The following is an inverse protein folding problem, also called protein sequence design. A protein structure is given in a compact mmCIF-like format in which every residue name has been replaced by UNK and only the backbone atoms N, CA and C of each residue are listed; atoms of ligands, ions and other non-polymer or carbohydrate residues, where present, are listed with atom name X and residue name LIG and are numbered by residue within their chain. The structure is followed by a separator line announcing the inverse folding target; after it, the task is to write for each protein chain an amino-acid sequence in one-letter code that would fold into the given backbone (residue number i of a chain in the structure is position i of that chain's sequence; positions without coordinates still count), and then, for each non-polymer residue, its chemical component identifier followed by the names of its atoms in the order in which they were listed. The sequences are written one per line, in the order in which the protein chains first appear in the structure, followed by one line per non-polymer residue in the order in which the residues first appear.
data_IF_880768358302
#
_entry.id   IF_880768358302
#
_cell.length_a   1.000
_cell.length_b   1.000
_cell.length_c   1.000
_cell.angle_alpha   90.00
_cell.angle_beta   90.00
_cell.angle_gamma   90.00
#
_symmetry.space_group_name_H-M   'P 1'
#
loop_
_entity.id
_entity.type
_entity.pdbx_description
1 polymer ?
#
# COMPACT_ATOMS: atom_id res chain seq x y z
N UNK A 1 10.59 11.91 -3.30
CA UNK A 1 10.51 10.42 -3.70
C UNK A 1 11.86 9.34 -3.23
N UNK A 2 11.90 8.98 -2.13
CA UNK A 2 12.74 8.58 -1.60
C UNK A 2 12.69 6.63 -1.70
N UNK A 3 11.40 6.47 -1.73
CA UNK A 3 11.37 4.75 -1.62
C UNK A 3 11.18 4.41 -3.04
N UNK A 4 12.12 3.28 -2.99
CA UNK A 4 12.71 2.36 -4.30
C UNK A 4 11.67 2.04 -5.08
N UNK A 5 10.24 0.93 -4.26
CA UNK A 5 9.43 1.05 -5.09
C UNK A 5 8.39 1.83 -5.99
N UNK A 6 8.20 2.84 -4.76
CA UNK A 6 7.74 4.42 -5.68
C UNK A 6 8.34 4.79 -7.23
N UNK A 7 9.91 5.09 -7.01
CA UNK A 7 10.60 5.50 -7.71
C UNK A 7 11.14 4.35 -8.92
N UNK A 8 10.34 3.18 -8.83
CA UNK A 8 10.41 2.16 -9.32
C UNK A 8 9.21 1.90 -10.92
N UNK A 9 8.35 2.44 -9.92
CA UNK A 9 6.77 2.97 -10.48
C UNK A 9 6.79 3.72 -11.48
N UNK A 10 7.18 5.03 -10.99
CA UNK A 10 8.03 6.26 -11.82
C UNK A 10 8.22 5.85 -12.72
N UNK A 11 8.98 5.34 -12.81
CA UNK A 11 10.12 5.39 -13.62
C UNK A 11 9.68 4.43 -14.49
N UNK A 12 8.80 3.55 -14.63
CA UNK A 12 8.12 2.60 -15.22
C UNK A 12 7.26 3.42 -15.91
N UNK A 13 6.21 4.01 -15.70
CA UNK A 13 5.36 4.74 -16.20
C UNK A 13 5.75 6.08 -16.89
N UNK A 14 6.96 6.67 -16.96
CA UNK A 14 7.68 7.45 -17.45
C UNK A 14 8.42 7.04 -18.64
N UNK A 15 8.86 5.52 -18.57
CA UNK A 15 9.16 4.81 -19.91
C UNK A 15 8.61 4.51 -20.81
N UNK A 16 7.20 3.78 -20.62
CA UNK A 16 6.03 3.74 -20.80
C UNK A 16 5.28 5.11 -21.79
N UNK A 17 5.08 5.64 -21.10
CA UNK A 17 4.58 6.90 -21.71
C UNK A 17 5.40 7.30 -23.14
N UNK A 18 6.80 8.01 -22.51
CA UNK A 18 7.75 8.39 -23.72
C UNK A 18 7.44 7.72 -24.72
N UNK A 19 7.62 6.41 -24.87
CA UNK A 19 7.62 4.95 -25.68
C UNK A 19 6.07 5.27 -26.73
N UNK A 20 4.96 6.00 -25.95
CA UNK A 20 3.67 5.99 -26.24
C UNK A 20 3.30 7.63 -26.79
N UNK A 21 4.49 8.32 -26.78
CA UNK A 21 4.08 9.54 -27.25
C UNK A 21 3.09 10.57 -26.36
N UNK A 22 3.05 9.95 -24.97
CA UNK A 22 2.33 10.72 -24.03
C UNK A 22 3.43 11.44 -22.78
N UNK A 23 3.19 12.99 -22.43
CA UNK A 23 4.18 13.63 -21.34
C UNK A 23 3.20 13.07 -20.10
N UNK A 24 3.86 13.07 -19.00
CA UNK A 24 3.73 12.66 -17.73
C UNK A 24 3.93 14.29 -16.83
N UNK A 25 3.00 14.76 -16.28
CA UNK A 25 2.55 15.58 -15.49
C UNK A 25 1.98 15.11 -14.07
N UNK A 26 2.87 16.12 -12.71
CA UNK A 26 2.46 15.75 -11.34
C UNK A 26 0.98 16.34 -11.26
N UNK A 27 -0.02 16.41 -10.47
CA UNK A 27 -0.78 17.15 -10.50
C UNK A 27 -1.30 17.41 -8.30
N UNK A 28 -1.59 18.30 -8.51
CA UNK A 28 -1.98 18.80 -6.83
C UNK A 28 -3.29 19.66 -6.73
N UNK A 29 -4.10 19.63 -5.43
CA UNK A 29 -4.89 20.68 -5.18
C UNK A 29 -5.19 22.06 -5.39
N UNK A 30 -3.34 22.48 -5.24
CA UNK A 30 -3.49 24.24 -5.46
C UNK A 30 -2.69 24.77 -6.72
N UNK A 31 -3.39 25.08 -7.41
CA UNK A 31 -2.87 25.83 -8.37
C UNK A 31 -3.10 27.44 -8.13
N UNK A 32 -2.24 28.07 -8.21
CA UNK A 32 -1.63 29.32 -8.24
C UNK A 32 -1.93 30.37 -7.14
N UNK A 33 -2.65 29.23 -6.01
CA UNK A 33 -2.98 29.98 -4.70
C UNK A 33 -4.65 29.68 -4.88
N UNK A 34 -5.40 28.86 -6.15
CA UNK A 34 -6.89 28.78 -6.07
C UNK A 34 -6.63 27.32 -5.44
N UNK A 35 -7.74 26.69 -4.91
CA UNK A 35 -8.26 25.62 -4.90
C UNK A 35 -9.05 24.78 -5.73
N UNK A 36 -8.46 24.13 -6.39
CA UNK A 36 -9.28 22.86 -7.28
C UNK A 36 -9.37 21.35 -6.62
N UNK A 37 -10.52 20.86 -7.13
CA UNK A 37 -10.57 19.35 -7.26
C UNK A 37 -9.35 18.79 -8.27
N UNK A 38 -8.72 17.54 -7.98
CA UNK A 38 -8.36 16.88 -9.06
C UNK A 38 -8.54 16.81 -10.41
N UNK A 39 -10.10 16.20 -10.47
CA UNK A 39 -10.91 16.74 -11.58
C UNK A 39 -10.74 18.18 -12.07
N UNK A 40 -11.20 19.00 -11.49
CA UNK A 40 -10.98 19.79 -12.42
C UNK A 40 -9.79 20.22 -12.61
N UNK A 41 -8.71 20.24 -12.17
CA UNK A 41 -6.98 20.41 -12.89
C UNK A 41 -7.14 19.71 -14.19
N UNK A 42 -7.64 18.11 -13.88
CA UNK A 42 -7.66 17.36 -15.08
C UNK A 42 -8.32 17.97 -16.34
N UNK A 43 -9.45 18.23 -16.35
CA UNK A 43 -9.70 19.26 -16.75
C UNK A 43 -9.43 20.44 -17.30
N UNK A 44 -8.89 21.23 -16.48
CA UNK A 44 -7.74 22.49 -16.91
C UNK A 44 -7.10 22.26 -17.74
N UNK A 45 -5.89 21.45 -17.91
CA UNK A 45 -5.05 20.95 -18.59
C UNK A 45 -5.35 20.35 -19.52
N UNK A 46 -6.89 19.75 -19.93
CA UNK A 46 -6.93 18.62 -20.64
C UNK A 46 -6.12 17.63 -20.83
N UNK A 47 -6.18 16.67 -19.88
CA UNK A 47 -5.40 15.29 -19.81
C UNK A 47 -6.23 14.30 -20.18
N UNK A 48 -5.56 13.28 -21.03
CA UNK A 48 -6.14 12.14 -21.76
C UNK A 48 -6.79 10.82 -20.80
N UNK A 49 -6.10 10.84 -19.28
CA UNK A 49 -5.84 10.34 -18.36
C UNK A 49 -4.86 10.06 -17.19
N UNK A 50 -5.46 9.55 -16.50
CA UNK A 50 -4.81 9.64 -14.84
C UNK A 50 -4.36 8.67 -14.17
N UNK A 51 -2.92 8.58 -13.13
CA UNK A 51 -2.61 7.37 -12.67
C UNK A 51 -2.37 7.84 -11.39
N UNK A 52 -3.59 7.04 -10.28
CA UNK A 52 -3.33 7.51 -8.78
C UNK A 52 -2.44 6.66 -8.06
N UNK A 53 -1.54 7.28 -7.33
CA UNK A 53 -0.24 6.77 -6.56
C UNK A 53 -0.41 7.16 -5.07
N UNK A 54 -0.04 6.11 -4.40
CA UNK A 54 0.38 6.79 -2.91
C UNK A 54 -0.78 8.11 -2.45
N UNK A 55 -1.99 7.76 -3.03
CA UNK A 55 -3.58 9.00 -2.37
C UNK A 55 -4.13 8.14 -1.38
N UNK A 56 -4.90 9.09 -0.43
CA UNK A 56 -5.38 8.42 0.36
C UNK A 56 -6.92 8.36 -0.53
N UNK A 57 -7.29 6.92 -0.68
CA UNK A 57 -8.35 6.99 -1.77
C UNK A 57 -9.79 7.52 -1.25
N UNK A 58 -10.16 6.91 -0.19
CA UNK A 58 -11.45 7.55 0.80
C UNK A 58 -11.69 9.15 0.65
N UNK A 59 -11.01 9.82 0.12
CA UNK A 59 -10.93 11.31 0.32
C UNK A 59 -11.59 12.00 -0.98
N UNK A 60 -12.95 12.41 -0.39
CA UNK A 60 -13.69 12.82 -1.43
C UNK A 60 -13.32 13.12 -2.88
N UNK A 61 -12.51 14.04 -3.51
CA UNK A 61 -11.45 14.72 -4.47
C UNK A 61 -11.13 13.41 -5.29
N UNK A 62 -10.52 12.34 -4.67
CA UNK A 62 -9.98 11.28 -5.10
C UNK A 62 -11.31 10.45 -5.52
N UNK A 63 -12.01 9.94 -5.04
CA UNK A 63 -13.65 9.43 -5.19
C UNK A 63 -14.45 10.54 -6.27
N UNK A 64 -14.42 11.43 -6.45
CA UNK A 64 -14.81 12.42 -7.33
C UNK A 64 -14.08 11.99 -8.96
N UNK A 65 -12.52 11.71 -8.53
CA UNK A 65 -11.65 11.68 -10.30
C UNK A 65 -11.99 10.38 -10.34
N UNK A 66 -12.05 8.89 -9.31
CA UNK A 66 -11.85 7.77 -10.13
C UNK A 66 -13.72 7.67 -10.07
N UNK A 67 -14.69 8.49 -9.75
CA UNK A 67 -16.35 8.15 -10.66
C UNK A 67 -16.44 8.57 -11.44
N UNK A 68 -14.99 10.05 -12.26
CA UNK A 68 -15.31 10.62 -13.57
C UNK A 68 -15.26 9.60 -14.83
N UNK A 69 -16.13 10.43 -15.77
CA UNK A 69 -15.05 10.14 -17.32
C UNK A 69 -13.84 9.49 -17.67
N UNK A 70 -12.70 10.74 -16.82
CA UNK A 70 -12.01 10.05 -17.41
C UNK A 70 -11.28 9.01 -17.23
N UNK A 71 -10.13 8.54 -18.06
CA UNK A 71 -10.03 7.42 -17.89
C UNK A 71 -8.58 7.41 -17.02
N UNK A 72 -8.93 6.39 -15.42
CA UNK A 72 -8.24 6.40 -14.33
C UNK A 72 -7.90 5.03 -13.85
N UNK A 73 -6.24 5.12 -13.83
CA UNK A 73 -5.33 3.73 -13.11
C UNK A 73 -5.41 4.09 -12.16
N UNK A 74 -5.51 3.11 -11.17
CA UNK A 74 -5.16 3.25 -9.50
C UNK A 74 -4.00 2.05 -9.65
N UNK A 75 -2.76 2.26 -8.27
CA UNK A 75 -2.04 1.57 -7.81
C UNK A 75 -2.66 1.17 -6.79
N UNK A 76 -2.04 -0.43 -6.42
CA UNK A 76 -2.50 -0.73 -4.80
C UNK A 76 -4.17 -0.18 -4.43
N UNK A 77 -4.79 -0.03 -5.26
CA UNK A 77 -6.58 0.46 -4.60
C UNK A 77 -7.32 -0.31 -6.00
N UNK A 78 -7.93 -1.20 -5.35
CA UNK A 78 -9.49 -1.74 -6.50
C UNK A 78 -10.69 -0.43 -6.26
N UNK A 79 -11.34 -0.23 -7.15
CA UNK A 79 -12.29 0.53 -7.32
C UNK A 79 -13.06 -0.10 -8.61
N UNK A 80 -14.64 -0.65 -8.63
CA UNK A 80 -14.94 -0.49 -9.70
C UNK A 80 -15.23 0.07 -10.42
N UNK A 81 -14.85 1.33 -10.87
CA UNK A 81 -14.45 2.37 -12.34
C UNK A 81 -13.65 2.65 -12.56
N UNK A 82 -12.46 2.01 -12.30
CA UNK A 82 -10.84 2.46 -12.28
C UNK A 82 -10.38 0.41 -12.82
N UNK A 83 -9.49 1.05 -13.67
CA UNK A 83 -8.54 -0.11 -14.01
C UNK A 83 -7.21 -0.12 -12.77
N UNK A 84 -7.59 -1.34 -12.00
CA UNK A 84 -6.15 -1.19 -11.06
C UNK A 84 -5.14 -2.18 -11.62
N UNK A 85 -3.85 -1.51 -10.76
CA UNK A 85 -2.80 -2.65 -10.48
C UNK A 85 -2.29 -2.37 -9.61
N UNK A 86 -2.22 -4.05 -9.28
CA UNK A 86 -1.85 -4.24 -7.86
C UNK A 86 -1.26 -5.53 -7.59
N UNK A 87 -0.44 -5.76 -6.60
CA UNK A 87 0.36 -6.78 -6.49
C UNK A 87 -0.25 -7.86 -5.93
N UNK A 88 0.17 -9.18 -5.96
CA UNK A 88 -0.53 -10.09 -5.49
C UNK A 88 -0.25 -10.10 -4.26
N UNK A 89 -0.96 -9.61 -3.45
CA UNK A 89 -0.70 -9.23 -1.91
C UNK A 89 -1.00 -10.60 -0.55
N UNK A 90 -2.14 -11.33 -1.57
CA UNK A 90 -2.41 -12.78 -0.73
C UNK A 90 -1.30 -13.58 -0.86
N UNK A 91 -1.13 -13.99 -2.02
CA UNK A 91 0.16 -14.93 -2.89
C UNK A 91 1.32 -14.20 -1.97
N UNK A 92 1.79 -13.38 -2.20
CA UNK A 92 3.41 -12.38 -1.41
C UNK A 92 3.31 -13.11 0.14
N UNK A 93 2.09 -12.64 0.77
CA UNK A 93 2.18 -12.60 2.22
C UNK A 93 2.35 -14.50 2.68
N UNK A 94 1.51 -14.99 1.54
CA UNK A 94 1.19 -16.65 1.87
C UNK A 94 2.75 -17.38 1.82
N UNK A 95 3.33 -17.10 0.50
CA UNK A 95 4.50 -17.52 0.08
C UNK A 95 5.96 -16.78 1.37
N UNK A 96 5.65 -15.91 2.46
CA UNK A 96 6.66 -15.41 2.72
C UNK A 96 6.52 -15.95 4.29
N UNK A 97 5.15 -15.72 4.23
CA UNK A 97 4.60 -16.93 5.62
C UNK A 97 5.33 -18.36 5.74
N UNK A 98 5.01 -18.81 4.93
CA UNK A 98 5.22 -20.59 4.32
C UNK A 98 7.04 -20.39 4.39
N UNK A 99 7.99 -19.61 3.69
CA UNK A 99 9.43 -19.48 4.74
C UNK A 99 9.30 -19.29 5.44
N UNK A 100 9.25 -18.37 6.29
CA UNK A 100 9.03 -18.28 8.04
C UNK A 100 8.84 -19.52 8.48
N UNK A 101 8.06 -19.94 8.77
CA UNK A 101 7.25 -21.21 9.08
C UNK A 101 8.51 -22.28 9.01
N UNK A 102 8.79 -22.76 7.71
CA UNK A 102 9.73 -23.54 7.19
C UNK A 102 11.25 -23.42 7.85
N UNK A 103 11.65 -22.03 8.08
CA UNK A 103 12.74 -21.84 9.01
C UNK A 103 12.38 -22.21 10.50
N UNK A 104 11.50 -22.89 10.48
CA UNK A 104 10.59 -23.39 12.10
C UNK A 104 10.37 -21.97 13.17
N UNK A 105 10.03 -21.12 12.80
CA UNK A 105 9.88 -19.75 13.93
C UNK A 105 8.00 -19.81 13.69
N UNK A 106 7.33 -19.59 15.20
CA UNK A 106 6.31 -20.06 15.19
C UNK A 106 5.76 -18.81 16.00
N UNK A 107 6.37 -17.97 16.90
CA UNK A 107 5.93 -16.52 17.47
C UNK A 107 6.27 -15.94 16.16
N UNK A 108 5.53 -15.57 15.52
CA UNK A 108 5.78 -14.42 14.25
C UNK A 108 4.60 -13.62 14.96
N UNK A 109 5.15 -12.45 15.32
CA UNK A 109 4.41 -10.91 15.03
C UNK A 109 4.09 -10.22 13.53
N UNK A 110 3.22 -9.36 13.22
CA UNK A 110 2.98 -8.57 12.26
C UNK A 110 2.61 -7.19 12.14
N UNK A 111 3.47 -6.42 12.21
CA UNK A 111 3.21 -4.97 12.33
C UNK A 111 2.78 -4.43 10.62
N UNK A 112 1.43 -4.59 10.59
CA UNK A 112 0.71 -4.24 9.90
C UNK A 112 0.51 -2.43 9.25
N UNK A 113 0.15 -2.09 7.98
CA UNK A 113 -0.05 -0.89 7.53
C UNK A 113 -1.67 -0.79 7.93
N UNK A 114 -2.36 0.70 7.36
CA UNK A 114 -3.74 1.41 7.66
C UNK A 114 -4.42 0.19 7.58
N UNK A 115 -5.76 0.09 8.31
CA UNK A 115 -6.36 -0.93 8.05
C UNK A 115 -7.42 -0.89 6.95
N UNK A 116 -7.92 0.57 6.36
CA UNK A 116 -8.26 1.01 5.37
C UNK A 116 -7.90 0.40 3.69
N UNK A 117 -6.51 0.39 3.91
CA UNK A 117 -5.85 -0.29 2.89
C UNK A 117 -5.91 -1.62 2.22
N UNK A 118 -6.82 -1.73 1.05
CA UNK A 118 -6.93 -3.06 0.65
C UNK A 118 -5.68 -3.96 0.74
N UNK A 119 -4.24 -3.76 0.68
CA UNK A 119 -3.21 -4.11 0.70
C UNK A 119 -2.77 -4.79 1.97
N UNK A 120 -2.85 -3.79 2.71
CA UNK A 120 -3.49 -4.36 4.46
C UNK A 120 -3.82 -5.33 4.73
N UNK A 121 -5.42 -5.41 3.88
CA UNK A 121 -6.20 -5.96 4.49
C UNK A 121 -5.75 -7.73 4.20
N UNK A 122 -5.50 -7.55 2.80
CA UNK A 122 -4.74 -8.84 1.69
C UNK A 122 -3.97 -9.38 2.47
N UNK A 123 -3.04 -8.83 3.18
CA UNK A 123 -1.91 -9.43 3.72
C UNK A 123 -2.02 -10.00 5.01
N UNK A 124 -2.94 -9.12 6.01
CA UNK A 124 -3.66 -9.84 7.09
C UNK A 124 -4.13 -10.98 7.06
N UNK A 125 -5.45 -11.29 5.91
CA UNK A 125 -6.16 -12.08 5.88
C UNK A 125 -5.42 -13.61 5.70
N UNK A 126 -4.41 -13.17 4.97
CA UNK A 126 -3.04 -13.81 4.22
C UNK A 126 -2.55 -14.87 5.47
N UNK A 127 -1.95 -13.68 6.17
CA UNK A 127 -1.09 -13.88 7.40
C UNK A 127 -2.00 -15.12 8.46
N UNK A 128 -3.36 -14.28 8.87
CA UNK A 128 -4.06 -15.51 9.92
C UNK A 128 -4.93 -17.23 9.18
N UNK A 129 -4.68 -16.80 7.71
CA UNK A 129 -4.95 -17.93 7.13
C UNK A 129 -3.94 -19.07 7.38
N UNK A 130 -2.38 -18.53 6.93
CA UNK A 130 -1.66 -19.01 6.79
C UNK A 130 -0.85 -19.52 8.53
N UNK A 131 -0.63 -18.84 9.27
CA UNK A 131 -1.12 -19.41 11.03
C UNK A 131 -1.99 -20.63 11.41
N UNK A 132 -3.14 -20.37 11.16
CA UNK A 132 -4.42 -21.32 11.29
C UNK A 132 -3.67 -22.77 10.26
N UNK A 133 -3.72 -22.31 8.95
CA UNK A 133 -3.55 -23.79 7.80
C UNK A 133 -1.73 -24.62 8.92
N UNK A 134 -1.45 -24.09 9.54
CA UNK A 134 0.10 -24.60 10.21
C UNK A 134 -0.16 -24.81 11.84
N UNK A 135 -1.94 -24.61 12.27
CA UNK A 135 -2.01 -25.12 13.64
C UNK A 135 -1.16 -24.18 14.76
N UNK A 136 -0.97 -22.94 14.05
CA UNK A 136 0.13 -22.28 14.85
C UNK A 136 -1.06 -21.12 15.43
N UNK A 137 -1.24 -20.96 16.63
CA UNK A 137 -1.94 -19.53 17.31
C UNK A 137 -0.74 -18.86 17.10
N UNK A 138 -2.43 -17.40 16.46
CA UNK A 138 -1.21 -15.82 17.02
C UNK A 138 -1.61 -15.51 18.42
N UNK A 139 -0.10 -15.10 18.75
CA UNK A 139 -0.22 -14.36 20.47
C UNK A 139 -1.00 -13.56 20.43
N UNK A 140 -1.21 -13.18 21.49
CA UNK A 140 -2.32 -11.68 22.03
C UNK A 140 -1.11 -10.50 22.02
N UNK A 141 -1.56 -9.57 21.66
CA UNK A 141 -0.29 -8.49 21.25
C UNK A 141 0.37 -8.60 20.12
N UNK A 142 0.71 -9.74 18.98
CA UNK A 142 1.81 -9.54 18.20
C UNK A 142 0.98 -8.86 16.64
N UNK A 143 -0.28 -8.96 16.89
CA UNK A 143 -0.57 -7.98 15.82
C UNK A 143 -0.58 -6.29 15.82
N UNK A 144 0.29 -5.36 15.34
CA UNK A 144 0.42 -4.23 15.25
C UNK A 144 0.09 -3.28 14.19
N UNK A 145 -0.60 -2.15 14.57
CA UNK A 145 -0.73 -0.91 13.39
C UNK A 145 0.44 -0.29 13.66
N UNK A 146 0.64 0.01 12.04
CA UNK A 146 1.78 1.21 12.30
C UNK A 146 1.11 2.25 10.70
N UNK A 147 1.23 3.58 10.68
CA UNK A 147 1.20 4.03 9.02
C UNK A 147 2.89 3.53 7.94
N UNK A 148 2.05 3.55 7.06
CA UNK A 148 3.51 3.07 6.28
C UNK A 148 4.12 3.87 5.94
N UNK A 149 5.26 3.95 5.74
CA UNK A 149 6.89 4.95 5.35
C UNK A 149 6.87 5.70 7.07
N UNK A 150 6.10 5.51 7.81
CA UNK A 150 6.34 5.76 8.93
C UNK A 150 7.14 5.62 10.07
N UNK A 151 8.81 5.09 9.90
CA UNK A 151 9.66 4.42 10.84
C UNK A 151 9.56 4.78 11.91
N UNK A 152 9.22 6.08 12.49
CA UNK A 152 8.82 6.38 14.15
C UNK A 152 7.72 4.64 15.22
N UNK A 153 6.59 5.04 14.41
CA UNK A 153 5.50 4.31 14.79
C UNK A 153 6.11 2.45 15.03
N UNK A 154 6.80 2.23 13.79
CA UNK A 154 6.75 1.02 13.11
C UNK A 154 8.46 0.96 14.24
N UNK A 155 9.12 1.58 14.92
CA UNK A 155 10.31 1.64 15.77
C UNK A 155 9.41 1.32 17.14
N UNK A 156 8.25 1.70 17.44
CA UNK A 156 7.86 2.11 18.61
C UNK A 156 6.96 0.37 18.78
N UNK A 157 6.24 0.21 18.05
CA UNK A 157 5.47 -0.97 17.33
C UNK A 157 6.87 -2.57 17.42
N UNK A 158 7.67 -1.89 17.54
CA UNK A 158 8.77 -3.08 17.40
C UNK A 158 9.53 -3.43 18.83
N UNK A 159 9.44 -1.93 19.13
CA UNK A 159 9.88 -2.38 20.89
C UNK A 159 8.92 -2.74 21.40
N UNK A 160 7.43 -1.62 21.93
CA UNK A 160 6.76 -3.13 22.09
C UNK A 160 6.80 -4.62 22.58
N UNK A 161 6.98 -5.14 21.06
CA UNK A 161 6.78 -6.45 20.85
C UNK A 161 8.24 -7.14 21.74
N UNK A 162 9.36 -6.85 21.00
CA UNK A 162 10.91 -7.16 21.76
C UNK A 162 10.37 -6.86 23.21
N UNK A 163 10.30 -6.08 23.94
CA UNK A 163 9.76 -6.11 25.65
C UNK A 163 8.79 -7.02 26.23
N UNK A 164 7.86 -7.83 25.65
CA UNK A 164 6.71 -8.65 25.50
C UNK A 164 7.39 -9.93 26.45
N UNK A 165 7.11 -10.04 27.53
CA UNK A 165 7.51 -11.38 28.55
C UNK A 165 7.72 -12.46 27.35
N UNK A 166 6.62 -13.05 26.49
CA UNK A 166 6.75 -14.24 25.39
C UNK A 166 6.88 -13.09 24.12
N UNK A 167 8.29 -12.61 23.98
CA UNK A 167 8.78 -11.84 22.73
C UNK A 167 8.25 -12.50 21.16
N UNK A 168 8.08 -12.42 20.39
CA UNK A 168 8.25 -12.68 19.43
C UNK A 168 9.58 -13.60 18.62
N UNK A 169 9.77 -14.41 17.49
CA UNK A 169 10.99 -14.99 17.18
C UNK A 169 11.27 -14.12 15.45
N UNK A 170 10.27 -13.69 15.36
CA UNK A 170 10.35 -13.31 13.74
C UNK A 170 9.16 -12.02 13.68
N UNK A 171 9.20 -10.81 13.72
CA UNK A 171 8.54 -9.67 13.35
C UNK A 171 8.99 -9.37 11.58
N UNK A 172 7.44 -9.41 11.29
CA UNK A 172 7.16 -8.80 9.78
C UNK A 172 6.75 -7.65 10.08
N UNK A 173 7.03 -6.78 8.98
CA UNK A 173 6.80 -5.11 9.12
C UNK A 173 6.14 -4.59 7.47
N UNK A 174 5.72 -3.56 7.61
CA UNK A 174 4.73 -2.71 6.51
C UNK A 174 5.63 -2.93 4.87
N UNK A 175 6.35 -2.59 5.44
CA UNK A 175 7.70 -2.22 4.25
C UNK A 175 9.14 -2.68 4.67
N UNK A 176 9.61 -1.88 3.40
CA UNK A 176 11.21 -2.32 3.80
C UNK A 176 12.32 -1.01 4.08
N UNK A 177 11.23 -0.12 4.67
CA UNK A 177 12.24 1.34 5.32
C UNK A 177 12.31 1.05 6.57
#
# INVERSE_FOLDING_TARGET
LTHEYFAGVLNGLKTQAEKRGYDLTFINTNLVGQKMSYLEHCRYRNFDGVVIVCASFEQPEVQELMSSKLPVVTIDYVHDSCTAVSSNNVKCMTDLMDYIIGMGHKKIAYIHGQDYSTVTRDRLAAYYRVMEAHGIEVTEGYIKSARYLETEEVAERTKELLEMKDRPTCILFPDDM
#
